data_IF_454994180263
#
_entry.id   IF_454994180263
#
_cell.length_a   1.000
_cell.length_b   1.000
_cell.length_c   1.000
_cell.angle_alpha   90.00
_cell.angle_beta   90.00
_cell.angle_gamma   90.00
#
_symmetry.space_group_name_H-M   'P 1'
#
loop_
_entity.id
_entity.type
_entity.pdbx_description
1 polymer ?
#
# COMPACT_ATOMS: atom_id res chain seq x y z
N UNK A 1 24.26 -58.99 55.45
CA UNK A 1 24.85 -57.96 56.05
C UNK A 1 25.20 -57.17 55.30
N UNK A 2 25.22 -56.75 54.24
CA UNK A 2 23.94 -55.80 53.59
C UNK A 2 24.92 -54.65 53.09
N UNK A 3 24.39 -53.87 52.16
CA UNK A 3 24.14 -54.42 50.53
C UNK A 3 25.10 -53.84 49.61
N UNK A 4 24.86 -54.62 48.50
CA UNK A 4 25.65 -53.92 47.15
C UNK A 4 25.01 -53.21 46.34
N UNK A 5 25.14 -52.15 46.19
CA UNK A 5 25.42 -51.37 44.63
C UNK A 5 26.26 -50.31 44.33
N UNK A 6 27.50 -50.75 43.76
CA UNK A 6 27.93 -50.96 42.10
C UNK A 6 26.77 -50.27 41.29
N UNK A 7 28.10 -49.65 40.48
CA UNK A 7 28.03 -49.46 38.48
C UNK A 7 28.28 -47.85 38.84
N UNK A 8 29.59 -47.53 37.94
CA UNK A 8 30.24 -46.91 36.92
C UNK A 8 28.89 -46.24 35.44
N UNK A 9 29.96 -45.38 34.82
CA UNK A 9 29.36 -44.01 34.35
C UNK A 9 28.88 -44.27 32.61
N UNK A 10 27.92 -43.20 32.35
CA UNK A 10 27.90 -43.67 31.27
C UNK A 10 27.79 -42.09 30.50
N UNK A 11 28.32 -41.21 29.86
CA UNK A 11 28.03 -40.29 28.42
C UNK A 11 27.01 -40.53 28.24
N UNK A 12 26.11 -38.82 27.78
CA UNK A 12 25.43 -38.95 26.91
C UNK A 12 25.17 -37.28 26.39
N UNK A 13 25.81 -36.97 25.57
CA UNK A 13 25.60 -35.88 24.77
C UNK A 13 24.62 -36.51 24.14
N UNK A 14 23.26 -35.14 24.06
CA UNK A 14 22.68 -35.07 23.10
C UNK A 14 20.97 -34.26 23.89
N UNK A 15 20.91 -33.37 23.85
CA UNK A 15 19.69 -32.38 23.92
C UNK A 15 20.06 -30.94 23.99
N UNK A 16 20.36 -30.00 22.92
CA UNK A 16 19.16 -29.24 22.33
C UNK A 16 17.75 -29.38 22.33
N UNK A 17 18.02 -28.34 23.50
CA UNK A 17 16.95 -27.38 23.58
C UNK A 17 16.86 -26.63 22.99
N UNK A 18 16.33 -26.69 21.30
CA UNK A 18 16.26 -24.84 21.16
C UNK A 18 15.57 -24.81 21.91
N UNK A 19 15.87 -23.52 22.40
CA UNK A 19 14.99 -22.80 23.10
C UNK A 19 14.49 -21.54 22.12
N UNK A 20 13.00 -22.01 22.25
CA UNK A 20 12.19 -21.02 21.83
C UNK A 20 12.13 -19.81 22.60
N UNK A 21 12.56 -18.81 21.82
CA UNK A 21 12.47 -17.46 22.11
C UNK A 21 11.23 -16.89 22.35
N UNK A 22 10.42 -16.97 23.41
CA UNK A 22 9.24 -16.46 23.89
C UNK A 22 9.29 -14.75 23.86
N UNK A 23 8.49 -13.86 23.15
CA UNK A 23 8.04 -12.81 23.38
C UNK A 23 7.74 -12.76 25.02
N UNK A 24 7.60 -10.99 25.05
CA UNK A 24 7.07 -11.02 26.39
C UNK A 24 5.97 -11.51 27.22
N UNK A 25 5.20 -11.71 25.61
CA UNK A 25 4.02 -12.28 26.46
C UNK A 25 3.86 -14.19 26.15
N UNK A 26 4.60 -14.65 25.92
CA UNK A 26 4.78 -16.15 25.97
C UNK A 26 5.15 -17.03 24.65
N UNK A 27 4.34 -16.72 23.92
CA UNK A 27 4.38 -16.41 22.09
C UNK A 27 5.53 -16.64 21.44
N UNK A 28 5.73 -17.60 20.66
CA UNK A 28 6.72 -18.01 19.79
C UNK A 28 6.76 -16.40 19.25
N UNK A 29 8.21 -16.04 18.92
CA UNK A 29 8.63 -15.20 18.65
C UNK A 29 8.28 -15.37 16.56
N UNK A 30 7.42 -14.35 16.22
CA UNK A 30 7.36 -14.35 15.02
C UNK A 30 9.12 -13.93 14.10
N UNK A 31 9.34 -15.65 13.73
CA UNK A 31 10.56 -15.12 12.83
C UNK A 31 10.64 -14.87 11.60
N UNK A 32 10.62 -13.05 11.31
CA UNK A 32 10.43 -12.73 9.58
C UNK A 32 12.00 -13.62 9.16
N UNK A 33 10.82 -13.65 7.99
CA UNK A 33 12.08 -14.41 6.74
C UNK A 33 12.78 -14.14 6.26
N UNK A 34 12.81 -12.82 6.18
CA UNK A 34 13.21 -11.81 5.86
C UNK A 34 13.52 -10.57 6.36
N UNK A 35 14.81 -9.52 6.18
CA UNK A 35 14.90 -8.52 7.31
C UNK A 35 13.38 -7.52 7.00
N UNK A 36 13.03 -6.89 8.70
CA UNK A 36 11.49 -6.41 8.67
C UNK A 36 12.01 -5.21 7.77
N UNK A 37 12.79 -4.32 7.72
CA UNK A 37 13.16 -3.20 6.73
C UNK A 37 13.31 -3.38 5.16
N UNK A 38 13.73 -4.61 4.66
CA UNK A 38 13.30 -5.10 3.30
C UNK A 38 11.68 -5.06 2.69
N UNK A 39 11.47 -6.38 4.16
CA UNK A 39 9.91 -6.13 3.95
C UNK A 39 8.88 -5.29 3.54
N UNK A 40 9.38 -4.17 4.58
CA UNK A 40 8.26 -2.58 4.40
C UNK A 40 9.13 -2.13 2.91
N UNK A 41 9.98 -2.22 2.52
CA UNK A 41 10.54 -1.48 1.13
C UNK A 41 9.45 -2.55 -0.03
N UNK A 42 9.99 -3.80 0.59
CA UNK A 42 9.62 -4.58 -1.11
C UNK A 42 7.73 -4.39 -0.99
N UNK A 43 7.51 -4.87 0.37
CA UNK A 43 5.75 -4.34 0.45
C UNK A 43 5.02 -2.78 -0.29
N UNK A 44 6.04 -2.09 0.04
CA UNK A 44 5.78 -0.33 -0.49
C UNK A 44 5.96 -0.33 -1.84
N UNK A 45 6.97 -0.55 -2.35
CA UNK A 45 7.28 -0.40 -3.87
C UNK A 45 6.50 -1.57 -4.57
N UNK A 46 6.19 -2.62 -4.18
CA UNK A 46 5.34 -3.54 -4.39
C UNK A 46 3.96 -3.28 -4.49
N UNK A 47 3.44 -2.82 -3.41
CA UNK A 47 1.86 -2.13 -3.25
C UNK A 47 1.80 -0.65 -4.08
N UNK A 48 2.53 0.26 -3.91
CA UNK A 48 2.81 1.46 -4.99
C UNK A 48 2.62 0.88 -6.13
N UNK A 49 3.22 -0.16 -7.03
CA UNK A 49 3.36 -0.54 -8.08
C UNK A 49 2.40 -0.72 -9.21
N UNK A 50 1.28 -1.94 -7.95
CA UNK A 50 0.56 -2.95 -7.99
C UNK A 50 -0.79 -1.71 -8.33
N UNK A 51 -0.58 -0.97 -7.54
CA UNK A 51 -1.65 -0.23 -7.15
C UNK A 51 -1.60 1.34 -8.26
N UNK A 52 -0.43 1.50 -9.12
CA UNK A 52 -0.56 2.79 -10.19
C UNK A 52 -0.58 1.91 -11.26
N UNK A 53 -0.52 0.66 -11.76
CA UNK A 53 -0.30 -0.05 -12.69
C UNK A 53 -1.80 -0.66 -12.61
N UNK A 54 -2.06 -1.50 -12.05
CA UNK A 54 -3.21 -2.54 -12.05
C UNK A 54 -4.70 -1.27 -11.70
N UNK A 55 -4.53 -0.34 -11.11
CA UNK A 55 -5.58 0.68 -10.45
C UNK A 55 -5.77 1.39 -12.14
N UNK A 56 -5.04 2.02 -12.44
CA UNK A 56 -4.95 2.72 -13.98
C UNK A 56 -5.45 1.64 -15.06
N UNK A 57 -5.01 0.35 -15.52
CA UNK A 57 -5.49 -0.45 -16.14
C UNK A 57 -6.76 -0.84 -16.28
N UNK A 58 -7.56 -0.87 -14.59
CA UNK A 58 -8.86 -1.54 -14.57
C UNK A 58 -10.01 -0.78 -14.68
N UNK A 59 -9.41 0.85 -14.80
CA UNK A 59 -10.69 2.17 -15.00
C UNK A 59 -10.26 1.87 -16.44
N UNK A 60 -9.07 2.10 -17.53
CA UNK A 60 -9.09 2.21 -18.67
C UNK A 60 -9.70 0.45 -19.33
N UNK A 61 -9.57 -0.72 -18.52
CA UNK A 61 -10.75 -1.93 -18.93
C UNK A 61 -12.03 -1.40 -19.06
N UNK A 62 -12.56 -1.12 -17.81
CA UNK A 62 -14.05 -0.64 -17.66
C UNK A 62 -14.46 0.19 -18.17
N UNK A 63 -14.07 1.61 -18.57
CA UNK A 63 -14.40 2.64 -19.66
C UNK A 63 -14.16 2.44 -20.54
N UNK A 64 -13.23 1.83 -21.27
CA UNK A 64 -12.51 1.85 -22.06
C UNK A 64 -11.83 3.53 -22.79
N UNK A 65 -11.39 3.83 -23.96
CA UNK A 65 -11.01 4.78 -24.50
C UNK A 65 -11.87 5.78 -24.34
N UNK A 66 -13.43 5.25 -24.21
CA UNK A 66 -14.43 6.33 -24.48
C UNK A 66 -14.71 6.75 -23.15
N UNK A 67 -13.85 7.42 -22.36
CA UNK A 67 -14.08 7.94 -21.28
C UNK A 67 -15.32 9.12 -21.36
N UNK A 68 -15.60 9.75 -22.17
CA UNK A 68 -16.59 11.12 -22.38
C UNK A 68 -17.69 10.45 -22.50
N UNK A 69 -18.24 9.27 -22.24
CA UNK A 69 -19.61 8.75 -22.19
C UNK A 69 -19.94 8.43 -20.41
N UNK A 70 -19.14 8.24 -19.61
CA UNK A 70 -18.67 7.64 -18.59
C UNK A 70 -19.49 8.88 -17.53
N UNK A 71 -20.60 8.35 -17.05
CA UNK A 71 -20.93 9.18 -15.70
C UNK A 71 -19.55 9.48 -14.62
N UNK A 72 -19.45 10.77 -14.48
CA UNK A 72 -17.95 11.37 -13.78
C UNK A 72 -18.49 10.62 -12.50
N UNK A 73 -19.54 10.58 -11.44
CA UNK A 73 -19.67 10.22 -10.67
C UNK A 73 -19.09 8.61 -10.30
N UNK A 74 -19.65 7.33 -11.60
CA UNK A 74 -19.45 6.42 -11.95
C UNK A 74 -17.62 6.36 -11.92
N UNK A 75 -16.80 7.00 -13.04
CA UNK A 75 -15.17 7.10 -12.94
C UNK A 75 -15.19 7.16 -11.91
N UNK A 76 -15.11 8.09 -10.41
CA UNK A 76 -15.00 8.40 -9.46
C UNK A 76 -14.94 6.92 -8.43
N UNK A 77 -15.92 6.64 -8.55
CA UNK A 77 -16.40 5.34 -7.68
C UNK A 77 -15.09 4.29 -8.24
N UNK A 78 -15.04 3.79 -9.11
CA UNK A 78 -14.34 3.06 -9.92
C UNK A 78 -13.40 2.83 -9.32
N UNK A 79 -12.68 4.49 -9.60
CA UNK A 79 -10.88 5.04 -9.66
C UNK A 79 -10.89 3.94 -7.95
N UNK A 80 -11.50 4.88 -7.05
CA UNK A 80 -11.73 4.40 -5.47
C UNK A 80 -12.13 3.03 -5.07
N UNK A 81 -12.64 2.04 -5.97
CA UNK A 81 -13.26 1.12 -5.89
C UNK A 81 -11.70 0.60 -6.22
N UNK A 82 -10.96 0.58 -7.37
CA UNK A 82 -9.77 0.10 -8.11
C UNK A 82 -8.60 0.12 -6.79
N UNK A 83 -8.38 1.52 -6.55
CA UNK A 83 -7.35 1.76 -5.35
C UNK A 83 -7.54 0.81 -4.19
N UNK A 84 -8.72 0.71 -3.55
CA UNK A 84 -8.79 0.19 -2.40
C UNK A 84 -8.58 -1.26 -2.81
N UNK A 85 -9.04 -1.76 -3.95
CA UNK A 85 -9.19 -3.37 -4.00
C UNK A 85 -7.67 -3.90 -4.79
N UNK A 86 -6.69 -2.89 -5.42
CA UNK A 86 -5.36 -3.12 -5.62
C UNK A 86 -4.59 -2.37 -4.72
N UNK A 87 -4.58 -1.83 -3.50
CA UNK A 87 -3.72 -1.77 -2.60
C UNK A 87 -3.54 -3.33 -1.25
N UNK A 88 -5.32 -3.06 -1.41
CA UNK A 88 -5.44 -4.46 -0.20
C UNK A 88 -5.25 -6.18 -0.73
N UNK A 89 -4.99 -6.49 -2.31
CA UNK A 89 -4.52 -7.48 -2.57
C UNK A 89 -2.84 -7.71 -2.65
N UNK A 90 -2.23 -6.52 -3.18
CA UNK A 90 -0.95 -7.50 -2.72
C UNK A 90 0.04 -7.41 -1.37
N UNK A 91 -1.09 -6.31 -0.55
CA UNK A 91 -0.83 -6.34 0.78
C UNK A 91 -1.32 -7.81 1.43
N UNK A 92 -2.13 -8.43 1.17
CA UNK A 92 -2.44 -9.83 1.47
C UNK A 92 -1.40 -10.66 0.54
N UNK A 93 -0.95 -11.05 0.00
CA UNK A 93 -0.07 -11.59 -0.93
C UNK A 93 1.25 -11.38 -0.10
N UNK A 94 1.43 -10.58 -0.01
CA UNK A 94 3.00 -9.91 0.74
C UNK A 94 3.06 -10.51 2.09
N UNK A 95 1.71 -10.07 2.89
CA UNK A 95 1.32 -10.88 3.92
C UNK A 95 2.02 -12.44 3.87
N UNK A 96 1.17 -13.34 2.81
CA UNK A 96 1.33 -14.58 3.07
C UNK A 96 3.14 -14.87 2.76
N UNK A 97 3.43 -14.06 1.83
CA UNK A 97 4.94 -14.36 1.37
C UNK A 97 5.82 -13.56 2.56
N UNK A 98 5.44 -13.21 3.56
CA UNK A 98 6.44 -12.40 4.48
C UNK A 98 6.75 -13.10 5.94
N UNK A 99 5.56 -13.74 6.43
CA UNK A 99 5.31 -14.09 7.28
C UNK A 99 4.40 -15.36 7.42
N UNK A 100 4.57 -16.62 8.20
CA UNK A 100 4.18 -17.77 7.79
C UNK A 100 2.14 -17.58 8.47
N UNK A 101 2.17 -16.63 9.55
CA UNK A 101 0.67 -16.06 10.01
C UNK A 101 -0.01 -15.69 9.52
N UNK A 102 -0.64 -15.06 8.72
CA UNK A 102 -1.50 -14.10 7.85
C UNK A 102 -2.41 -13.63 8.57
N UNK A 103 -2.92 -14.21 9.87
CA UNK A 103 -3.77 -13.81 11.17
C UNK A 103 -3.74 -12.97 11.89
N UNK A 104 -1.90 -13.22 12.20
CA UNK A 104 -1.65 -12.26 13.08
C UNK A 104 -0.92 -11.08 12.63
N UNK A 105 -0.86 -10.88 11.15
CA UNK A 105 -0.75 -9.48 10.73
C UNK A 105 -1.87 -9.15 10.67
N UNK A 106 -2.78 -9.67 9.82
CA UNK A 106 -4.31 -8.74 9.88
C UNK A 106 -4.78 -8.59 11.44
N UNK A 107 -4.37 -8.53 12.53
CA UNK A 107 -5.07 -7.80 13.20
C UNK A 107 -5.70 -6.73 13.58
N UNK A 108 -6.74 -6.93 13.10
CA UNK A 108 -7.71 -4.84 13.19
C UNK A 108 -7.32 -4.07 13.91
N UNK A 109 -6.15 -3.32 14.15
CA UNK A 109 -5.36 -2.44 15.47
C UNK A 109 -6.22 -1.02 15.25
N UNK A 110 -7.32 -0.58 15.89
CA UNK A 110 -8.21 0.78 15.17
C UNK A 110 -7.44 1.77 15.71
N UNK A 111 -6.94 2.86 15.00
CA UNK A 111 -6.30 3.82 14.98
C UNK A 111 -7.27 4.51 16.26
N UNK A 112 -6.92 5.53 17.08
CA UNK A 112 -7.44 6.00 17.95
C UNK A 112 -8.33 7.52 17.45
N UNK A 113 -9.43 7.28 18.29
CA UNK A 113 -10.34 8.53 17.44
C UNK A 113 -9.48 9.73 17.13
N UNK A 114 -8.85 10.11 17.92
CA UNK A 114 -8.21 11.82 17.49
C UNK A 114 -7.31 11.42 16.64
N UNK A 115 -6.90 10.29 16.61
CA UNK A 115 -5.70 10.17 15.06
C UNK A 115 -6.34 10.41 13.82
N UNK A 116 -8.03 9.71 14.05
CA UNK A 116 -8.86 9.72 12.81
C UNK A 116 -9.34 10.94 12.56
N UNK A 117 -9.88 11.84 13.30
CA UNK A 117 -10.03 12.94 13.21
C UNK A 117 -8.89 13.89 13.00
N UNK A 118 -7.56 14.08 13.52
CA UNK A 118 -6.99 14.78 12.86
C UNK A 118 -6.29 14.24 11.95
N UNK A 119 -6.17 12.97 11.03
CA UNK A 119 -5.77 13.26 9.84
C UNK A 119 -7.08 13.03 8.51
N UNK A 120 -8.54 13.31 9.12
CA UNK A 120 -9.57 14.05 8.40
C UNK A 120 -9.24 15.73 8.05
N UNK A 121 -8.89 16.12 9.12
CA UNK A 121 -8.63 17.44 8.69
C UNK A 121 -7.56 17.97 8.30
N UNK A 122 -6.72 16.99 7.95
CA UNK A 122 -5.50 17.08 7.29
C UNK A 122 -5.85 17.07 6.41
N UNK A 123 -6.47 16.35 5.56
CA UNK A 123 -7.36 15.74 4.16
C UNK A 123 -7.56 17.15 3.67
N UNK A 124 -8.51 17.70 4.84
CA UNK A 124 -9.82 19.25 4.71
C UNK A 124 -8.93 19.81 4.21
N UNK A 125 -7.93 20.32 5.09
CA UNK A 125 -6.93 21.51 5.12
C UNK A 125 -6.19 21.16 3.61
N UNK A 126 -5.05 19.98 3.17
CA UNK A 126 -4.90 19.49 1.98
C UNK A 126 -5.25 19.99 0.61
N UNK A 127 -7.15 19.92 0.86
CA UNK A 127 -7.72 20.21 -0.51
C UNK A 127 -7.25 21.29 -1.32
N UNK A 128 -7.72 22.43 0.00
CA UNK A 128 -7.48 23.51 -0.67
C UNK A 128 -6.44 24.16 -1.43
N UNK A 129 -5.15 23.54 -0.60
CA UNK A 129 -4.04 23.66 -0.98
C UNK A 129 -3.17 22.88 -2.37
N UNK A 130 -4.03 22.12 -2.71
CA UNK A 130 -3.85 20.93 -4.16
C UNK A 130 -4.68 22.12 -5.22
N UNK A 131 -5.71 22.92 -4.46
CA UNK A 131 -6.63 23.50 -5.92
C UNK A 131 -5.60 24.59 -6.16
N UNK A 132 -5.26 25.29 -5.36
CA UNK A 132 -3.84 26.35 -5.58
C UNK A 132 -2.58 26.22 -6.24
N UNK A 133 -2.18 24.75 -5.51
CA UNK A 133 -0.93 24.26 -6.20
C UNK A 133 -1.21 24.03 -8.31
N UNK A 134 -2.38 23.01 -8.26
CA UNK A 134 -3.33 23.12 -10.07
C UNK A 134 -2.87 24.64 -10.75
N UNK A 135 -3.69 25.48 -9.97
CA UNK A 135 -3.70 27.02 -10.22
C UNK A 135 -2.33 27.96 -10.89
N UNK A 136 -1.26 27.10 -9.78
CA UNK A 136 -0.12 27.93 -10.24
C UNK A 136 0.48 27.02 -11.18
N UNK A 137 0.41 25.93 -11.28
CA UNK A 137 1.44 24.67 -11.86
C UNK A 137 0.65 24.81 -13.71
N UNK A 138 -0.65 25.28 -13.23
CA UNK A 138 -1.16 25.67 -14.67
C UNK A 138 -0.79 27.01 -15.43
N UNK A 139 -0.73 28.18 -14.82
CA UNK A 139 -0.07 29.30 -15.12
C UNK A 139 1.44 29.01 -15.83
N UNK A 140 2.30 27.98 -14.87
CA UNK A 140 3.66 27.42 -15.38
C UNK A 140 3.68 26.60 -16.70
N UNK A 141 2.55 26.22 -16.89
CA UNK A 141 2.18 25.51 -18.19
C UNK A 141 2.04 26.30 -19.18
N UNK A 142 1.08 27.27 -19.08
CA UNK A 142 0.58 27.95 -19.92
C UNK A 142 2.04 29.32 -20.39
N UNK A 143 2.63 29.46 -19.43
CA UNK A 143 3.54 30.41 -19.67
C UNK A 143 5.21 29.39 -20.71
N UNK A 144 5.24 27.92 -20.37
CA UNK A 144 5.66 27.58 -20.68
C UNK A 144 5.63 26.64 -22.54
N UNK A 145 4.28 26.22 -22.49
CA UNK A 145 3.65 26.28 -23.71
C UNK A 145 3.59 27.46 -25.02
N UNK A 146 3.71 28.64 -24.77
CA UNK A 146 3.84 29.62 -25.68
C UNK A 146 5.59 29.88 -26.10
N UNK A 147 6.58 29.08 -25.42
CA UNK A 147 7.83 29.21 -25.81
C UNK A 147 8.06 27.47 -26.52
N UNK A 148 7.44 26.34 -26.21
CA UNK A 148 7.79 24.99 -26.83
C UNK A 148 6.60 24.42 -27.33
N UNK A 149 6.62 24.65 -28.45
CA UNK A 149 5.43 23.56 -29.72
C UNK A 149 5.55 22.85 -28.83
N UNK A 150 6.65 21.50 -28.48
CA UNK A 150 5.58 20.07 -27.91
C UNK A 150 4.93 20.54 -26.40
N UNK A 151 5.44 21.28 -25.09
CA UNK A 151 4.56 21.78 -24.40
C UNK A 151 3.14 22.36 -24.62
N UNK A 152 2.94 23.01 -26.03
CA UNK A 152 1.61 23.36 -26.14
C UNK A 152 0.89 22.11 -26.94
N UNK A 153 1.46 21.30 -27.39
CA UNK A 153 0.98 19.88 -27.77
C UNK A 153 -0.13 19.19 -27.10
N UNK A 154 1.10 19.01 -25.68
CA UNK A 154 0.33 18.62 -24.24
C UNK A 154 -0.49 18.90 -23.89
N UNK A 155 -0.34 20.90 -23.69
CA UNK A 155 -1.10 21.57 -23.35
C UNK A 155 -2.75 21.31 -23.73
N UNK A 156 -2.84 21.08 -25.25
CA UNK A 156 -3.90 21.28 -26.09
C UNK A 156 -4.33 19.70 -25.69
N UNK A 157 -3.81 18.44 -25.52
CA UNK A 157 -4.35 17.14 -24.85
C UNK A 157 -4.49 17.31 -23.76
N UNK A 158 -4.18 17.89 -22.65
CA UNK A 158 -5.00 17.94 -21.10
C UNK A 158 -5.87 19.11 -20.97
N UNK A 159 -6.22 20.19 -22.23
CA UNK A 159 -7.32 20.83 -22.38
C UNK A 159 -8.36 20.02 -22.80
N UNK A 160 -8.14 19.06 -23.51
CA UNK A 160 -9.74 18.50 -24.01
C UNK A 160 -9.68 17.40 -23.28
N UNK A 161 -8.79 16.97 -22.36
CA UNK A 161 -9.55 16.12 -21.34
C UNK A 161 -10.09 16.64 -20.58
N UNK A 162 -9.59 18.01 -19.85
CA UNK A 162 -10.53 18.22 -18.83
C UNK A 162 -11.51 19.17 -19.52
N UNK A 163 -11.73 19.63 -20.72
CA UNK A 163 -12.93 19.83 -21.21
C UNK A 163 -14.05 18.19 -21.05
N UNK A 164 -13.16 17.19 -21.36
CA UNK A 164 -13.61 15.95 -21.73
C UNK A 164 -14.79 15.60 -20.15
N UNK A 165 -14.09 16.05 -18.73
CA UNK A 165 -14.65 15.71 -17.65
C UNK A 165 -14.95 17.34 -17.11
N UNK A 166 -15.60 18.16 -17.84
CA UNK A 166 -16.74 19.13 -17.93
C UNK A 166 -17.81 18.97 -18.45
N UNK A 167 -18.08 18.19 -19.74
CA UNK A 167 -18.44 18.01 -20.56
C UNK A 167 -19.63 16.46 -19.42
N UNK A 168 -19.04 16.22 -18.69
CA UNK A 168 -19.66 14.60 -18.15
C UNK A 168 -20.33 14.95 -16.56
N UNK A 169 -20.27 16.33 -16.77
CA UNK A 169 -20.79 17.28 -15.37
C UNK A 169 -22.03 17.62 -16.00
#
# INVERSE_FOLDING_TARGET
>A
MDDLNNQKPADDNTNKSDAEHLDENGKPELKPKISPVKAGLLGLAGGFFFYQIFGGLLTVLIFGLDLEKADANALRLITMAGQVLFILLPALIFSKIIYEDVTRVLRFRSAPWIEIALFTVGIIALTPILQNYLYLQNYFFEQLAKQNGFIQMIKESLDSLDKLVESSY
#
